data_IF_416945701489
#
_entry.id   IF_416945701489
#
_cell.length_a   1.000
_cell.length_b   1.000
_cell.length_c   1.000
_cell.angle_alpha   90.00
_cell.angle_beta   90.00
_cell.angle_gamma   90.00
#
_symmetry.space_group_name_H-M   'P 1'
#
loop_
_entity.id
_entity.type
_entity.pdbx_description
1 polymer ?
#
# COMPACT_ATOMS: atom_id res chain seq x y z
N UNK A 1 15.95 -5.30 25.47
CA UNK A 1 14.95 -4.22 24.71
C UNK A 1 13.42 -4.43 24.73
N UNK A 2 12.93 -3.31 25.32
CA UNK A 2 11.72 -3.99 25.64
C UNK A 2 10.50 -3.62 24.24
N UNK A 3 9.86 -4.35 23.85
CA UNK A 3 8.97 -4.34 22.87
C UNK A 3 7.94 -3.64 22.58
N UNK A 4 7.45 -3.05 24.13
CA UNK A 4 6.61 -2.17 24.30
C UNK A 4 6.95 -0.53 23.98
N UNK A 5 8.24 -0.54 24.19
CA UNK A 5 8.69 0.76 23.97
C UNK A 5 9.35 0.96 22.20
N UNK A 6 9.49 0.02 21.71
CA UNK A 6 9.68 -0.07 20.69
C UNK A 6 8.00 0.31 19.55
N UNK A 7 7.28 -0.74 20.40
CA UNK A 7 6.20 -0.85 19.60
C UNK A 7 5.20 1.33 19.87
N UNK A 8 5.88 1.66 20.61
CA UNK A 8 4.94 3.04 21.41
C UNK A 8 5.87 3.79 20.39
N UNK A 9 7.13 3.69 19.82
CA UNK A 9 8.33 4.61 19.38
C UNK A 9 7.35 4.18 16.84
N UNK A 10 7.05 3.03 17.04
CA UNK A 10 6.88 2.86 15.83
C UNK A 10 5.55 3.26 15.41
N UNK A 11 4.57 3.22 16.67
CA UNK A 11 3.07 3.86 16.51
C UNK A 11 3.24 5.04 16.07
N UNK A 12 2.38 5.15 14.61
CA UNK A 12 2.29 6.24 13.52
C UNK A 12 0.97 6.33 12.79
N UNK A 13 0.45 7.25 12.95
CA UNK A 13 -0.35 8.07 12.08
C UNK A 13 -0.27 7.06 10.28
N UNK A 14 -1.46 6.45 9.39
CA UNK A 14 -1.47 6.10 8.59
C UNK A 14 -0.97 6.69 7.05
N UNK A 15 -1.19 8.18 6.95
CA UNK A 15 -0.28 9.01 6.31
C UNK A 15 1.02 9.09 6.75
N UNK A 16 1.69 9.40 8.06
CA UNK A 16 3.04 8.93 8.08
C UNK A 16 3.71 7.70 7.85
N UNK A 17 2.68 6.09 8.26
CA UNK A 17 2.90 4.92 7.79
C UNK A 17 3.39 4.60 6.43
N UNK A 18 2.48 5.29 5.03
CA UNK A 18 2.63 5.32 3.51
C UNK A 18 3.88 5.72 3.49
N UNK A 19 4.59 6.61 3.76
CA UNK A 19 5.49 7.34 3.77
C UNK A 19 7.07 6.48 3.25
N UNK A 20 7.01 5.63 4.55
CA UNK A 20 8.02 4.40 3.71
C UNK A 20 8.08 4.06 2.10
N UNK A 21 7.08 4.50 1.80
CA UNK A 21 6.89 3.32 0.40
C UNK A 21 7.57 4.80 -0.42
N UNK A 22 8.34 4.50 -1.40
CA UNK A 22 9.15 5.29 -2.41
C UNK A 22 8.75 4.87 -3.83
N UNK A 23 9.03 5.38 -5.13
CA UNK A 23 9.40 5.58 -6.36
C UNK A 23 10.08 4.17 -6.34
N UNK A 24 9.43 3.37 -7.79
CA UNK A 24 10.24 2.09 -7.47
C UNK A 24 10.20 1.48 -6.82
N UNK A 25 8.96 0.92 -5.50
CA UNK A 25 8.94 -0.01 -4.78
C UNK A 25 7.84 -1.60 -4.95
N UNK A 26 8.25 -2.19 -5.12
CA UNK A 26 7.43 -3.44 -4.60
C UNK A 26 6.15 -3.07 -3.37
N UNK A 27 5.18 -2.95 -3.45
CA UNK A 27 4.04 -3.39 -2.86
C UNK A 27 3.27 -4.09 -2.56
N UNK A 28 3.45 -4.89 -1.73
CA UNK A 28 2.25 -6.09 -1.40
C UNK A 28 1.32 -5.73 -0.67
N UNK A 29 -0.12 -6.20 -0.80
CA UNK A 29 -1.15 -5.67 -0.57
C UNK A 29 -2.18 -7.18 -0.14
N UNK A 30 -1.51 -7.97 0.66
CA UNK A 30 -1.73 -10.23 1.31
C UNK A 30 -3.84 -9.74 1.50
N UNK A 31 -4.27 -10.64 1.45
CA UNK A 31 -5.27 -10.71 1.48
C UNK A 31 -5.50 -10.14 3.24
N UNK A 32 -6.95 -9.80 3.53
CA UNK A 32 -7.38 -9.53 4.83
C UNK A 32 -6.80 -8.22 5.35
N UNK A 33 -5.75 -7.15 4.21
CA UNK A 33 -5.53 -6.17 4.63
C UNK A 33 -6.47 -5.03 4.97
N UNK A 34 -6.18 -4.09 6.26
CA UNK A 34 -7.20 -3.18 6.45
C UNK A 34 -7.05 -1.92 5.28
N UNK A 35 -8.15 -1.82 5.11
CA UNK A 35 -8.48 -0.68 4.09
C UNK A 35 -7.51 0.56 4.77
N UNK A 36 -7.75 0.92 5.38
CA UNK A 36 -6.62 2.39 5.93
C UNK A 36 -5.55 2.52 5.49
N UNK A 37 -4.61 1.58 5.30
CA UNK A 37 -3.15 2.00 4.60
C UNK A 37 -3.27 1.95 3.36
N UNK A 38 -4.28 1.03 2.27
CA UNK A 38 -4.58 1.29 0.85
C UNK A 38 -4.81 2.51 0.44
N UNK A 39 -5.86 3.11 1.52
CA UNK A 39 -6.58 4.29 1.21
C UNK A 39 -5.59 5.57 1.51
N UNK A 40 -4.52 5.36 2.51
CA UNK A 40 -3.91 6.31 2.54
C UNK A 40 -2.22 6.76 1.41
N UNK A 41 -1.85 5.42 0.85
CA UNK A 41 -1.36 5.18 -0.32
C UNK A 41 -1.42 5.78 -0.95
N UNK A 42 -3.19 5.91 -1.79
CA UNK A 42 -3.91 5.56 -2.44
C UNK A 42 -3.97 7.61 -2.72
N UNK A 43 -4.12 8.22 -1.12
CA UNK A 43 -4.21 9.66 -1.23
C UNK A 43 -2.78 10.67 -1.91
N UNK A 44 -1.38 9.69 -2.23
CA UNK A 44 -0.01 9.89 -1.92
C UNK A 44 -0.08 9.73 -3.79
N UNK A 45 -0.78 9.41 -4.73
CA UNK A 45 -0.94 8.74 -5.89
C UNK A 45 -0.23 9.75 -6.58
N UNK A 46 0.02 11.51 -6.10
CA UNK A 46 0.07 12.67 -7.51
C UNK A 46 1.63 12.75 -6.38
N UNK A 47 1.99 12.51 -5.42
CA UNK A 47 3.18 12.91 -5.26
C UNK A 47 4.17 11.50 -5.15
N UNK A 48 3.48 10.39 -5.53
CA UNK A 48 4.36 8.61 -5.79
C UNK A 48 4.49 9.24 -7.25
N UNK A 49 6.08 8.94 -7.70
CA UNK A 49 6.24 7.91 -9.10
C UNK A 49 5.81 6.79 -9.23
N UNK A 50 6.46 6.01 -10.10
CA UNK A 50 5.94 4.40 -10.42
C UNK A 50 5.98 3.45 -9.30
N UNK A 51 5.28 2.91 -8.80
CA UNK A 51 5.18 2.35 -7.67
C UNK A 51 4.47 0.60 -8.56
N UNK A 52 5.37 -0.63 -8.09
CA UNK A 52 4.79 -2.03 -8.30
C UNK A 52 3.86 -2.49 -7.51
N UNK A 53 2.35 -2.66 -7.69
CA UNK A 53 1.59 -3.34 -6.39
C UNK A 53 1.40 -4.74 -6.82
N UNK A 54 1.35 -5.30 -5.50
CA UNK A 54 0.89 -6.72 -5.97
C UNK A 54 -0.39 -6.92 -4.92
N UNK A 55 -1.53 -7.11 -5.68
CA UNK A 55 -3.09 -7.46 -4.83
C UNK A 55 -3.46 -9.07 -4.47
N UNK A 56 -3.91 -9.35 -3.70
CA UNK A 56 -4.21 -10.51 -3.36
C UNK A 56 -5.99 -10.18 -2.81
N UNK A 57 -6.79 -10.76 -4.08
CA UNK A 57 -8.00 -10.86 -3.62
C UNK A 57 -8.52 -9.23 -3.14
N UNK A 58 -7.95 -7.89 -3.39
CA UNK A 58 -8.43 -7.15 -2.39
C UNK A 58 -10.22 -6.75 -2.52
N UNK A 59 -10.34 -6.59 -1.36
CA UNK A 59 -12.36 -6.05 -1.17
C UNK A 59 -12.44 -5.20 -1.06
N UNK A 60 -11.13 -3.70 -1.55
CA UNK A 60 -12.22 -2.86 -2.38
C UNK A 60 -10.57 -2.52 -3.34
N UNK A 61 -11.31 -1.21 -3.78
CA UNK A 61 -10.79 -0.26 -4.55
C UNK A 61 -10.51 0.97 -4.25
N UNK A 62 -9.22 1.63 -3.77
CA UNK A 62 -8.94 2.69 -3.21
C UNK A 62 -9.47 4.13 -4.34
N UNK A 63 -9.10 3.51 -5.72
CA UNK A 63 -8.78 4.50 -6.74
C UNK A 63 -7.69 3.46 -7.40
N UNK A 64 -6.93 2.69 -7.74
CA UNK A 64 -5.82 2.07 -8.12
C UNK A 64 -5.89 1.42 -9.38
N UNK A 65 -7.10 1.14 -9.12
CA UNK A 65 -7.65 0.20 -10.69
C UNK A 65 -8.26 1.15 -12.02
N UNK A 66 -8.63 2.31 -11.06
CA UNK A 66 -9.48 3.61 -12.29
C UNK A 66 -8.33 4.37 -13.08
N UNK A 67 -8.91 4.10 -14.33
CA UNK A 67 -8.51 4.70 -15.97
C UNK A 67 -7.32 6.22 -14.69
N UNK A 68 -5.83 6.34 -15.84
CA UNK A 68 -5.44 8.03 -16.13
C UNK A 68 -4.42 7.49 -14.39
N UNK A 69 -4.09 6.04 -14.01
CA UNK A 69 -3.12 5.72 -12.26
C UNK A 69 -1.95 5.20 -13.18
N UNK A 70 -2.14 4.75 -14.62
CA UNK A 70 -1.18 3.60 -15.18
C UNK A 70 0.23 4.15 -14.92
N UNK A 71 0.82 5.85 -15.39
CA UNK A 71 2.22 4.93 -14.68
C UNK A 71 2.43 5.72 -13.67
N UNK A 72 1.94 5.40 -12.76
CA UNK A 72 2.18 5.83 -11.17
C UNK A 72 1.69 4.13 -10.99
N UNK A 73 0.84 3.39 -10.86
CA UNK A 73 0.47 2.20 -10.32
C UNK A 73 0.47 1.12 -11.82
N UNK A 74 1.55 -0.16 -11.45
CA UNK A 74 1.93 -1.17 -12.31
C UNK A 74 1.14 -2.21 -11.31
N UNK A 75 0.37 -3.03 -11.73
CA UNK A 75 -0.57 -3.88 -10.74
C UNK A 75 -0.56 -5.36 -11.59
N UNK A 76 -0.15 -5.98 -10.79
CA UNK A 76 -0.09 -7.82 -10.67
C UNK A 76 -1.34 -8.20 -9.71
N UNK A 77 -2.09 -9.11 -10.00
CA UNK A 77 -2.36 -10.15 -9.10
C UNK A 77 -2.40 -11.01 -8.64
N UNK A 78 -1.89 -11.83 -7.36
CA UNK A 78 -1.63 -12.22 -7.00
C UNK A 78 -3.03 -13.52 -6.77
N UNK A 79 -2.71 -14.68 -7.75
CA UNK A 79 -3.42 -15.46 -7.37
C UNK A 79 -3.03 -17.09 -6.68
N UNK A 80 -3.82 -17.31 -5.77
CA UNK A 80 -3.38 -18.45 -4.62
C UNK A 80 -4.17 -19.11 -5.36
N UNK A 81 -3.44 -20.46 -5.57
CA UNK A 81 -4.24 -21.73 -6.22
C UNK A 81 -3.60 -22.73 -5.73
N UNK A 82 -4.18 -23.20 -4.25
CA UNK A 82 -3.88 -24.24 -3.56
C UNK A 82 -2.95 -25.29 -3.66
#
# INVERSE_FOLDING_TARGET
>A
MDWREEYQRRLVSEDEAVKAVKEGDRVVVPFGTPRILPAALARRRQELGRIDLRLAAPAVDPGWLQPGWQDVFNIEFELFIG
#
